data_IF_614277548632
#
_entry.id   IF_614277548632
#
_cell.length_a   1.000
_cell.length_b   1.000
_cell.length_c   1.000
_cell.angle_alpha   90.00
_cell.angle_beta   90.00
_cell.angle_gamma   90.00
#
_symmetry.space_group_name_H-M   'P 1'
#
loop_
_entity.id
_entity.type
_entity.pdbx_description
1 polymer ?
#
# COMPACT_ATOMS: atom_id res chain seq x y z
N UNK A 1 14.95 -7.17 12.55
CA UNK A 1 15.41 -5.70 13.15
C UNK A 1 13.95 -4.57 13.70
N UNK A 2 13.88 -3.96 14.45
CA UNK A 2 12.61 -3.23 15.02
C UNK A 2 13.01 -1.62 14.56
N UNK A 3 11.89 -2.04 13.58
CA UNK A 3 11.60 -0.72 12.75
C UNK A 3 11.38 0.60 14.03
N UNK A 4 12.20 0.90 14.17
CA UNK A 4 12.09 2.50 15.22
C UNK A 4 10.87 3.43 14.56
N UNK A 5 9.78 3.17 14.22
CA UNK A 5 8.81 3.98 13.81
C UNK A 5 8.07 4.71 15.13
N UNK A 6 8.44 6.22 15.21
CA UNK A 6 8.06 7.00 16.22
C UNK A 6 6.73 8.08 15.96
N UNK A 7 5.85 8.31 16.91
CA UNK A 7 4.84 9.20 16.18
C UNK A 7 5.70 10.77 16.28
N UNK A 8 4.96 11.68 15.41
CA UNK A 8 5.75 12.88 15.32
C UNK A 8 3.88 13.93 15.23
N UNK A 9 4.33 14.75 14.88
CA UNK A 9 3.48 16.22 15.09
C UNK A 9 3.28 16.46 13.77
N UNK A 10 2.43 16.72 12.80
CA UNK A 10 2.26 17.68 11.86
C UNK A 10 2.98 18.80 11.58
N UNK A 11 2.98 19.51 12.99
CA UNK A 11 3.92 20.70 12.93
C UNK A 11 5.73 20.67 13.41
N UNK A 12 5.77 19.50 13.67
CA UNK A 12 7.21 19.33 14.12
C UNK A 12 8.21 19.16 12.37
N UNK A 13 9.40 20.32 12.76
CA UNK A 13 10.49 20.23 11.80
C UNK A 13 11.09 18.69 12.19
N UNK A 14 11.70 18.23 11.11
CA UNK A 14 12.74 16.96 11.14
C UNK A 14 13.97 17.55 10.24
N UNK A 15 15.04 17.18 10.69
CA UNK A 15 16.13 17.35 9.73
C UNK A 15 16.36 16.71 9.23
N UNK A 16 15.54 16.41 7.61
CA UNK A 16 15.81 15.43 6.59
C UNK A 16 15.67 16.43 5.58
N UNK A 17 16.62 15.66 4.76
CA UNK A 17 16.83 16.21 3.18
C UNK A 17 16.97 14.60 2.47
N UNK A 18 16.06 14.55 1.18
CA UNK A 18 16.00 13.06 0.32
C UNK A 18 17.72 13.84 -0.44
N UNK A 19 18.48 12.79 -0.40
CA UNK A 19 19.79 13.13 -0.98
C UNK A 19 19.51 12.21 -2.13
N UNK A 20 18.66 11.43 -2.44
CA UNK A 20 18.33 10.14 -3.69
C UNK A 20 19.72 9.52 -3.93
N UNK A 21 20.12 9.21 -2.55
CA UNK A 21 21.14 7.88 -2.96
C UNK A 21 20.71 6.85 -3.05
N UNK A 22 19.38 5.97 -2.63
CA UNK A 22 18.78 4.81 -2.90
C UNK A 22 19.46 4.12 -1.78
N UNK A 23 19.79 4.19 -0.35
CA UNK A 23 19.69 3.87 0.50
C UNK A 23 18.36 3.26 0.94
N UNK A 24 17.14 4.15 1.29
CA UNK A 24 15.96 3.64 1.38
C UNK A 24 15.26 2.47 0.39
N UNK A 25 15.87 2.17 -0.52
CA UNK A 25 15.63 0.72 -1.82
C UNK A 25 16.57 -0.40 -1.16
N UNK A 26 17.53 -0.38 -0.19
CA UNK A 26 18.17 -1.59 -0.01
C UNK A 26 17.94 -2.16 0.99
N UNK A 27 17.95 -3.36 1.41
CA UNK A 27 17.60 -4.17 2.55
C UNK A 27 16.30 -4.19 3.16
N UNK A 28 15.58 -4.01 1.92
CA UNK A 28 13.92 -3.66 1.76
C UNK A 28 12.57 -5.13 1.77
N UNK A 29 13.49 -6.19 2.01
CA UNK A 29 12.85 -7.63 1.99
C UNK A 29 11.62 -7.64 2.87
N UNK A 30 10.72 -7.47 2.46
CA UNK A 30 9.33 -7.88 3.05
C UNK A 30 8.66 -6.18 3.95
N UNK A 31 9.40 -5.15 3.18
CA UNK A 31 9.29 -3.77 3.75
C UNK A 31 8.35 -2.98 3.16
N UNK A 32 8.36 -3.06 1.82
CA UNK A 32 7.19 -2.28 0.94
C UNK A 32 6.14 -2.84 0.31
N UNK A 33 4.72 -2.69 1.10
CA UNK A 33 3.56 -3.17 0.70
C UNK A 33 3.34 -2.08 -0.24
N UNK A 34 2.66 -2.68 -0.92
CA UNK A 34 1.81 -2.84 -2.26
C UNK A 34 0.71 -2.01 -1.99
N UNK A 35 -0.03 -1.36 -2.07
CA UNK A 35 -1.53 -1.24 -1.97
C UNK A 35 -2.18 -1.04 -3.52
N UNK A 36 -3.57 -1.12 -3.39
CA UNK A 36 -4.19 -1.22 -4.86
C UNK A 36 -3.79 -0.39 -5.21
N UNK A 37 -3.96 1.33 -4.97
CA UNK A 37 -3.69 2.72 -5.81
C UNK A 37 -2.33 3.02 -5.96
N UNK A 38 -1.12 2.14 -5.33
CA UNK A 38 0.11 1.63 -5.96
C UNK A 38 0.19 0.21 -6.81
N UNK A 39 -0.51 -0.35 -6.86
CA UNK A 39 -0.49 -1.54 -8.57
C UNK A 39 -1.48 -1.14 -9.36
N UNK A 40 -1.99 -0.19 -9.46
CA UNK A 40 -2.81 0.62 -10.64
C UNK A 40 -1.94 1.97 -11.04
N UNK A 41 -0.92 2.69 -10.33
CA UNK A 41 -0.15 3.60 -10.57
C UNK A 41 0.51 3.01 -11.49
N UNK A 42 1.47 1.77 -10.82
CA UNK A 42 2.35 1.38 -11.73
C UNK A 42 1.94 0.50 -12.81
N UNK A 43 0.90 -0.25 -12.87
CA UNK A 43 0.42 -0.44 -14.39
C UNK A 43 0.20 0.78 -15.35
N UNK A 44 -0.19 1.81 -14.68
CA UNK A 44 -0.18 3.08 -15.62
C UNK A 44 1.00 3.91 -16.27
N UNK A 45 2.26 3.34 -15.34
CA UNK A 45 3.48 3.62 -15.36
C UNK A 45 3.88 3.26 -16.30
N UNK A 46 3.67 1.99 -16.64
CA UNK A 46 4.26 0.67 -17.64
C UNK A 46 3.61 0.35 -19.24
N UNK A 47 2.15 1.18 -19.15
CA UNK A 47 1.50 1.36 -19.83
C UNK A 47 2.39 2.81 -20.63
N UNK A 48 2.45 3.81 -20.24
CA UNK A 48 2.92 4.91 -20.31
C UNK A 48 4.11 4.84 -20.77
N UNK A 49 5.14 3.81 -21.01
CA UNK A 49 6.22 3.17 -21.48
C UNK A 49 6.33 2.26 -22.64
N UNK A 50 4.24 2.22 -22.84
CA UNK A 50 4.63 1.41 -24.16
C UNK A 50 4.28 -0.48 -24.04
N UNK A 51 4.31 -0.64 -23.14
CA UNK A 51 3.93 -2.49 -22.68
C UNK A 51 2.55 -2.39 -22.20
N UNK A 52 2.06 -3.80 -22.67
CA UNK A 52 0.96 -4.33 -22.58
C UNK A 52 0.52 -4.86 -21.51
N UNK A 53 0.40 -4.27 -20.35
CA UNK A 53 -0.09 -4.75 -18.60
C UNK A 53 -1.03 -3.95 -18.44
N UNK A 54 -1.28 -5.37 -17.16
CA UNK A 54 -2.90 -5.29 -16.40
C UNK A 54 -2.25 -5.38 -14.83
N UNK A 55 -3.44 -4.75 -13.90
CA UNK A 55 -2.77 -4.75 -12.70
C UNK A 55 -2.46 -6.16 -11.86
N UNK A 56 -2.87 -6.98 -12.26
CA UNK A 56 -2.78 -8.59 -12.14
C UNK A 56 -0.83 -8.70 -12.37
N UNK A 57 -0.09 -8.42 -13.74
CA UNK A 57 0.72 -8.39 -14.19
C UNK A 57 1.69 -8.04 -13.16
N UNK A 58 1.09 -6.55 -12.31
CA UNK A 58 2.20 -6.23 -11.87
C UNK A 58 2.17 -6.67 -10.06
N UNK A 59 1.48 -7.57 -10.09
CA UNK A 59 1.02 -8.79 -8.65
C UNK A 59 2.40 -9.58 -9.29
N UNK A 60 2.12 -10.24 -10.22
CA UNK A 60 2.22 -11.45 -10.45
C UNK A 60 4.34 -11.31 -10.70
N UNK A 61 3.99 -10.04 -11.42
CA UNK A 61 6.06 -9.87 -11.74
C UNK A 61 7.00 -8.70 -10.81
N UNK A 62 6.50 -8.34 -10.19
CA UNK A 62 6.99 -7.22 -9.31
C UNK A 62 6.45 -7.33 -7.55
N UNK A 63 5.63 -8.37 -7.36
CA UNK A 63 5.30 -8.32 -5.57
C UNK A 63 5.22 -10.06 -5.66
N UNK A 64 5.12 -10.17 -4.19
CA UNK A 64 4.80 -11.42 -3.98
C UNK A 64 3.38 -11.19 -2.95
N UNK A 65 2.86 -12.09 -2.70
CA UNK A 65 1.40 -12.01 -1.75
C UNK A 65 2.07 -12.78 -0.53
N UNK A 66 1.34 -11.86 0.58
CA UNK A 66 1.97 -12.69 1.96
C UNK A 66 0.20 -12.06 2.84
N UNK A 67 0.14 -13.07 3.28
CA UNK A 67 -1.59 -13.53 4.37
C UNK A 67 -0.70 -12.53 5.10
N UNK A 68 -1.50 -11.51 5.85
CA UNK A 68 -1.51 -10.89 7.04
C UNK A 68 -2.67 -11.58 7.98
N UNK A 69 -2.37 -12.00 9.57
CA UNK A 69 -3.20 -12.35 10.54
C UNK A 69 -4.81 -11.96 10.59
N UNK A 70 -5.53 -12.33 10.40
CA UNK A 70 -5.90 -13.75 10.20
C UNK A 70 -6.44 -14.63 8.56
N UNK A 71 -5.27 -13.92 7.75
CA UNK A 71 -5.23 -14.16 6.33
C UNK A 71 -6.20 -13.31 5.21
N UNK A 72 -5.51 -12.12 5.32
CA UNK A 72 -5.86 -11.09 4.60
C UNK A 72 -4.85 -10.79 3.67
N UNK A 73 -4.53 -11.20 2.44
CA UNK A 73 -3.63 -10.86 1.59
C UNK A 73 -3.29 -9.48 1.49
N UNK A 74 -2.41 -9.29 1.22
CA UNK A 74 -1.37 -8.27 0.81
C UNK A 74 -0.20 -8.81 -0.14
N UNK A 75 0.53 -7.53 -0.98
CA UNK A 75 1.11 -7.94 -1.92
C UNK A 75 2.80 -6.69 -1.04
N UNK A 76 3.95 -7.30 -1.24
CA UNK A 76 5.32 -6.79 -0.61
C UNK A 76 5.82 -6.87 -2.27
N UNK A 77 6.58 -6.01 -2.22
CA UNK A 77 7.54 -5.27 -3.45
C UNK A 77 8.53 -6.40 -3.41
N UNK A 78 9.05 -7.43 -4.72
CA UNK A 78 9.88 -8.06 -5.03
C UNK A 78 11.28 -7.69 -4.36
N UNK A 79 12.24 -7.96 -4.22
CA UNK A 79 13.82 -7.73 -4.25
C UNK A 79 14.71 -8.62 -4.75
N UNK A 80 15.57 -7.99 -4.87
CA UNK A 80 16.70 -8.75 -6.17
C UNK A 80 18.31 -8.73 -5.01
N UNK A 81 19.50 -9.49 -5.36
CA UNK A 81 20.65 -9.35 -5.13
C UNK A 81 20.76 -9.52 -3.75
N UNK A 82 22.43 -9.83 -3.22
CA UNK A 82 22.64 -9.97 -1.93
C UNK A 82 22.32 -9.07 -0.89
N UNK A 83 21.78 -7.40 -1.34
CA UNK A 83 21.52 -6.67 -0.61
C UNK A 83 20.04 -6.36 -0.42
N UNK A 84 19.74 -7.59 -0.86
CA UNK A 84 18.06 -7.08 -0.94
C UNK A 84 17.57 -6.21 -1.30
N UNK A 85 17.86 -5.28 -2.55
CA UNK A 85 17.22 -3.98 -2.57
C UNK A 85 16.17 -4.21 -3.56
N UNK A 86 15.31 -3.49 -3.67
CA UNK A 86 14.00 -3.51 -4.62
C UNK A 86 14.15 -3.90 -6.18
N UNK A 87 13.23 -4.44 -7.08
CA UNK A 87 12.98 -4.63 -8.15
C UNK A 87 13.42 -3.74 -8.98
N UNK A 88 12.99 -2.46 -8.61
CA UNK A 88 13.01 -1.53 -9.44
C UNK A 88 13.96 -0.72 -9.09
N UNK A 89 15.09 -1.18 -8.30
CA UNK A 89 16.29 -0.18 -8.03
C UNK A 89 16.89 -0.68 -9.40
N UNK A 90 17.79 0.03 -10.21
CA UNK A 90 18.53 0.11 -11.27
C UNK A 90 19.47 0.98 -11.04
N UNK A 91 20.79 0.39 -10.87
CA UNK A 91 22.22 1.44 -10.01
C UNK A 91 21.84 1.58 -9.03
N UNK A 92 21.83 3.31 -8.92
CA UNK A 92 21.27 4.13 -7.88
C UNK A 92 19.77 5.24 -8.28
N UNK A 93 19.07 4.43 -9.05
CA UNK A 93 17.75 5.26 -9.66
C UNK A 93 16.82 4.47 -9.49
N UNK A 94 15.53 4.71 -9.35
CA UNK A 94 14.40 4.30 -9.40
C UNK A 94 13.70 4.00 -10.64
N UNK A 95 13.59 2.94 -11.22
CA UNK A 95 12.84 3.05 -12.73
C UNK A 95 11.75 3.57 -12.39
N UNK A 96 10.87 3.42 -11.29
CA UNK A 96 9.22 3.88 -11.64
C UNK A 96 9.25 5.18 -10.65
N UNK A 97 10.45 5.98 -10.56
CA UNK A 97 10.59 7.04 -9.39
C UNK A 97 9.15 7.76 -9.52
N UNK A 98 8.82 8.52 -10.66
CA UNK A 98 6.88 9.33 -10.27
C UNK A 98 6.01 8.71 -9.96
N UNK A 99 6.09 6.91 -10.05
CA UNK A 99 4.86 6.35 -9.65
C UNK A 99 5.25 5.53 -8.88
N UNK A 100 6.33 5.75 -7.60
CA UNK A 100 6.93 4.78 -6.66
C UNK A 100 5.51 4.55 -5.83
N UNK A 101 5.57 3.12 -5.37
CA UNK A 101 4.85 3.63 -3.96
C UNK A 101 4.21 4.31 -2.78
N UNK A 102 3.04 4.62 -2.22
CA UNK A 102 2.90 5.26 -1.20
C UNK A 102 4.21 5.18 -0.60
N UNK A 103 4.42 4.04 0.24
CA UNK A 103 5.52 3.95 1.44
C UNK A 103 7.00 4.74 0.90
N UNK A 104 7.16 4.70 -0.68
CA UNK A 104 8.45 5.02 -0.91
C UNK A 104 7.99 6.47 -1.44
N UNK A 105 7.04 6.98 -1.38
CA UNK A 105 6.82 8.31 -1.75
C UNK A 105 6.94 9.37 -0.66
N UNK A 106 6.54 8.65 0.39
CA UNK A 106 6.37 9.15 1.78
C UNK A 106 7.36 9.21 2.47
N UNK A 107 8.65 7.96 2.44
CA UNK A 107 9.57 8.22 3.43
C UNK A 107 10.39 9.52 3.50
N UNK A 108 10.77 10.13 4.67
CA UNK A 108 11.02 9.02 6.13
C UNK A 108 9.92 8.49 7.29
N UNK A 109 8.84 9.62 6.14
CA UNK A 109 7.08 9.54 7.05
C UNK A 109 6.43 8.51 6.26
N UNK A 110 6.05 7.98 7.63
CA UNK A 110 3.98 7.28 6.73
C UNK A 110 3.15 7.84 7.81
N UNK A 111 1.64 7.00 7.35
CA UNK A 111 0.77 7.87 8.00
C UNK A 111 -0.16 6.65 7.88
N UNK A 112 -1.57 7.09 9.34
CA UNK A 112 -2.36 6.42 9.38
C UNK A 112 -3.43 7.00 9.02
N UNK A 113 -4.62 6.29 8.63
CA UNK A 113 -6.12 7.21 9.16
C UNK A 113 -6.65 7.15 10.05
N UNK A 114 -6.27 7.98 10.68
CA UNK A 114 -6.64 8.00 12.42
C UNK A 114 -7.79 7.54 12.88
N UNK A 115 -7.61 6.57 14.04
CA UNK A 115 -8.78 6.18 14.55
C UNK A 115 -9.93 6.52 14.66
N UNK A 116 -10.41 7.53 14.55
CA UNK A 116 -11.66 8.06 13.74
C UNK A 116 -12.23 8.84 12.69
N UNK A 117 -11.38 8.27 11.62
CA UNK A 117 -11.52 8.50 10.20
C UNK A 117 -11.68 10.67 10.22
N UNK A 118 -10.86 10.97 10.90
CA UNK A 118 -10.83 12.49 11.43
C UNK A 118 -9.75 12.92 10.03
N UNK A 119 -8.29 12.96 10.79
CA UNK A 119 -7.16 13.35 10.15
C UNK A 119 -6.46 12.13 10.26
N UNK A 120 -4.78 12.11 9.81
CA UNK A 120 -3.84 11.33 8.80
C UNK A 120 -3.30 11.36 10.92
N UNK A 121 -2.94 10.32 11.69
CA UNK A 121 -1.40 10.13 12.55
C UNK A 121 -0.61 10.23 11.38
N UNK A 122 0.39 11.12 12.00
CA UNK A 122 1.89 10.81 11.60
C UNK A 122 3.40 9.93 12.16
N UNK A 123 3.58 9.00 11.48
CA UNK A 123 4.80 8.84 11.82
C UNK A 123 6.34 8.67 11.46
N UNK A 124 7.77 8.64 11.92
CA UNK A 124 8.67 8.82 11.36
C UNK A 124 9.17 7.79 11.62
N UNK A 125 9.82 6.88 10.06
CA UNK A 125 10.99 5.92 10.40
C UNK A 125 12.32 6.20 10.30
N UNK A 126 13.10 5.59 11.22
CA UNK A 126 14.42 6.29 11.83
C UNK A 126 15.72 5.25 11.25
N UNK A 127 14.88 4.12 10.37
CA UNK A 127 16.23 2.50 10.58
C UNK A 127 17.28 3.29 9.69
N UNK A 128 17.36 4.85 9.33
CA UNK A 128 18.49 5.09 8.30
C UNK A 128 18.94 6.51 8.94
N UNK A 129 19.73 6.25 9.91
CA UNK A 129 20.30 7.93 10.40
C UNK A 129 21.12 8.54 9.97
N UNK A 130 21.31 7.99 8.66
CA UNK A 130 22.62 8.68 8.18
C UNK A 130 21.49 9.63 7.39
N UNK A 131 20.23 9.45 6.94
CA UNK A 131 19.50 10.48 5.91
C UNK A 131 19.18 11.63 7.07
N UNK A 132 19.30 11.42 8.24
CA UNK A 132 18.87 12.90 9.24
C UNK A 132 20.15 13.60 9.43
N UNK A 133 19.90 14.85 9.93
CA UNK A 133 20.96 15.91 10.06
C UNK A 133 21.17 16.92 9.18
N UNK A 134 20.72 16.64 8.28
CA UNK A 134 20.40 17.79 6.77
C UNK A 134 19.11 18.36 6.84
N UNK A 135 19.33 19.48 6.16
CA UNK A 135 17.70 19.92 5.66
C UNK A 135 17.10 20.39 6.41
N UNK A 136 15.86 20.96 5.93
CA UNK A 136 14.68 20.95 7.30
C UNK A 136 13.00 21.03 6.55
N UNK A 137 12.20 19.95 6.96
CA UNK A 137 11.27 19.40 6.80
C UNK A 137 10.03 19.67 7.63
N UNK A 138 8.81 19.98 7.36
CA UNK A 138 7.78 20.24 8.41
C UNK A 138 6.83 18.84 8.08
N UNK A 139 6.52 18.30 8.97
CA UNK A 139 5.74 16.86 8.67
C UNK A 139 4.74 17.16 7.52
N UNK A 140 3.87 17.90 8.02
CA UNK A 140 2.83 18.34 7.42
C UNK A 140 2.82 18.99 6.00
N UNK A 141 3.94 19.88 5.75
CA UNK A 141 4.39 19.77 4.48
C UNK A 141 5.03 19.01 3.30
N UNK A 142 5.42 17.91 3.79
CA UNK A 142 5.98 17.05 3.40
C UNK A 142 5.10 15.83 3.01
N UNK A 143 3.66 15.97 3.55
CA UNK A 143 2.57 15.07 3.50
C UNK A 143 2.14 15.42 2.10
N UNK A 144 1.37 16.44 2.40
CA UNK A 144 1.19 17.51 1.24
C UNK A 144 1.95 17.48 -0.05
N UNK A 145 3.21 17.47 0.10
CA UNK A 145 3.90 17.54 -1.58
C UNK A 145 3.78 16.32 -1.67
N UNK A 146 3.71 15.11 -1.15
CA UNK A 146 4.10 13.32 -1.50
C UNK A 146 3.12 12.91 -1.07
N UNK A 147 1.79 13.43 -0.89
CA UNK A 147 0.39 12.60 -0.75
C UNK A 147 -0.62 13.50 -1.55
N UNK A 148 -0.72 12.71 -3.08
CA UNK A 148 -1.47 13.80 -3.42
C UNK A 148 -3.47 13.26 -3.26
N UNK A 149 -3.90 14.49 -3.00
CA UNK A 149 -5.28 14.12 -2.97
C UNK A 149 -6.20 12.81 -3.45
N UNK A 150 -6.26 12.23 -4.56
CA UNK A 150 -6.46 10.57 -4.64
C UNK A 150 -5.97 9.92 -3.77
N UNK A 151 -4.98 9.86 -3.63
CA UNK A 151 -4.03 9.27 -2.65
C UNK A 151 -4.39 9.03 -1.41
N UNK A 152 -4.97 10.26 -0.81
CA UNK A 152 -5.55 10.95 0.65
C UNK A 152 -7.27 10.06 0.65
N UNK A 153 -7.72 10.13 -0.35
CA UNK A 153 -8.90 10.33 -0.35
C UNK A 153 -8.99 8.40 -0.52
N UNK A 154 -8.38 7.73 -1.07
CA UNK A 154 -7.96 6.21 -1.30
C UNK A 154 -7.92 5.73 0.08
N UNK A 155 -6.82 6.07 0.75
CA UNK A 155 -6.00 5.73 1.76
C UNK A 155 -7.20 5.68 2.87
N UNK A 156 -8.03 6.66 3.23
CA UNK A 156 -9.41 6.69 4.37
C UNK A 156 -10.32 5.66 3.97
N UNK A 157 -10.85 5.84 2.60
CA UNK A 157 -11.46 4.85 2.14
C UNK A 157 -11.62 3.10 2.23
N UNK A 158 -9.99 2.64 2.20
CA UNK A 158 -9.33 1.70 2.14
C UNK A 158 -9.54 1.50 3.66
N UNK A 159 -8.93 2.27 4.50
CA UNK A 159 -9.22 1.91 6.42
C UNK A 159 -10.41 1.62 6.83
N UNK A 160 -11.56 2.33 6.33
CA UNK A 160 -13.39 2.22 6.09
C UNK A 160 -12.99 0.83 6.24
N UNK A 161 -13.11 0.52 4.68
CA UNK A 161 -13.08 -1.18 4.03
C UNK A 161 -12.35 -1.85 4.80
N UNK A 162 -11.12 -1.52 5.29
CA UNK A 162 -10.57 -3.13 5.91
C UNK A 162 -11.30 -3.29 7.34
N UNK A 163 -11.61 -2.33 7.88
CA UNK A 163 -12.41 -2.72 8.80
C UNK A 163 -13.62 -3.42 9.19
N UNK A 164 -14.14 -3.24 7.98
CA UNK A 164 -15.75 -3.38 7.39
C UNK A 164 -15.33 -5.20 7.32
N UNK A 165 -14.35 -5.57 6.51
CA UNK A 165 -14.29 -6.90 6.30
C UNK A 165 -13.56 -7.34 7.35
N UNK A 166 -12.73 -6.91 8.22
CA UNK A 166 -11.78 -7.48 9.50
C UNK A 166 -13.27 -8.11 10.65
N UNK A 167 -14.35 -7.35 10.25
CA UNK A 167 -15.46 -7.72 11.16
C UNK A 167 -16.11 -8.73 10.33
N UNK A 168 -16.79 -8.95 9.14
CA UNK A 168 -16.81 -10.10 8.71
C UNK A 168 -16.00 -11.51 8.62
N UNK A 169 -14.73 -11.18 8.62
CA UNK A 169 -14.01 -12.23 8.16
C UNK A 169 -13.82 -12.81 9.82
N UNK A 170 -13.88 -12.28 10.61
CA UNK A 170 -14.07 -12.78 12.47
C UNK A 170 -15.19 -13.47 12.56
N UNK A 171 -15.77 -13.31 12.00
CA UNK A 171 -17.32 -14.24 12.01
C UNK A 171 -17.22 -15.38 10.73
N UNK A 172 -16.03 -15.92 10.19
CA UNK A 172 -15.46 -16.78 9.39
C UNK A 172 -14.53 -17.77 9.58
N UNK A 173 -15.29 -19.22 9.23
CA UNK A 173 -13.58 -20.05 9.23
C UNK A 173 -12.39 -20.10 8.55
N UNK A 174 -11.43 -20.30 9.18
CA UNK A 174 -10.44 -20.74 8.06
C UNK A 174 -10.49 -21.05 6.64
N UNK A 175 -10.76 -22.13 7.37
CA UNK A 175 -11.31 -22.81 5.55
C UNK A 175 -12.27 -21.85 4.43
N UNK A 176 -13.59 -21.33 5.20
CA UNK A 176 -13.91 -20.33 4.73
C UNK A 176 -12.96 -19.20 3.80
N UNK A 177 -12.17 -18.46 5.02
CA UNK A 177 -11.34 -17.34 4.19
C UNK A 177 -10.87 -17.59 3.10
N UNK A 178 -10.31 -19.17 3.12
CA UNK A 178 -9.23 -19.83 2.01
C UNK A 178 -9.90 -19.55 0.54
N UNK A 179 -10.84 -19.61 0.66
CA UNK A 179 -11.91 -19.94 -0.13
C UNK A 179 -11.70 -18.11 -1.03
N UNK A 180 -12.11 -17.49 0.02
CA UNK A 180 -12.37 -15.82 -0.45
C UNK A 180 -10.67 -15.37 -1.22
N UNK A 181 -10.35 -15.48 -1.38
CA UNK A 181 -8.76 -15.23 -0.98
C UNK A 181 -8.62 -14.61 -2.57
N UNK A 182 -9.44 -15.31 -4.16
CA UNK A 182 -9.25 -15.11 -5.29
C UNK A 182 -10.19 -13.54 -5.19
N UNK A 183 -11.24 -13.44 -5.07
CA UNK A 183 -11.94 -12.15 -4.71
C UNK A 183 -11.72 -10.96 -3.82
N UNK A 184 -10.62 -11.35 -2.97
CA UNK A 184 -10.00 -10.44 -2.28
C UNK A 184 -8.75 -9.81 -3.21
N UNK A 185 -8.33 -10.55 -3.95
CA UNK A 185 -7.29 -10.32 -5.31
C UNK A 185 -7.82 -9.42 -6.19
N UNK A 186 -8.93 -10.51 -6.64
CA UNK A 186 -9.68 -9.90 -7.94
C UNK A 186 -10.04 -8.18 -7.62
N UNK A 187 -11.65 -8.16 -6.59
CA UNK A 187 -11.84 -6.94 -6.21
C UNK A 187 -10.71 -5.38 -5.66
N UNK A 188 -9.81 -5.98 -4.65
CA UNK A 188 -8.97 -4.76 -4.29
C UNK A 188 -7.78 -5.20 -5.17
N UNK A 189 -7.25 -6.10 -5.98
CA UNK A 189 -5.98 -5.31 -6.70
C UNK A 189 -6.39 -5.45 -8.56
N UNK A 190 -6.96 -6.03 -8.68
CA UNK A 190 -6.77 -6.66 -10.26
C UNK A 190 -8.22 -6.11 -11.36
N UNK A 191 -9.36 -6.27 -10.33
CA UNK A 191 -10.32 -5.75 -11.26
C UNK A 191 -10.37 -3.65 -11.67
N UNK A 192 -9.51 -3.22 -12.31
CA UNK A 192 -9.23 -2.21 -12.72
C UNK A 192 -9.10 -1.89 -14.13
N UNK A 193 -9.59 -1.20 -14.70
CA UNK A 193 -9.66 -0.44 -16.26
C UNK A 193 -8.61 0.71 -16.21
N UNK A 194 -7.74 0.91 -16.63
CA UNK A 194 -6.77 1.67 -16.30
C UNK A 194 -6.69 3.27 -17.22
N UNK A 195 -7.98 3.00 -18.44
CA UNK A 195 -8.53 4.29 -19.39
C UNK A 195 -9.61 5.11 -18.39
N UNK A 196 -9.72 4.35 -17.19
CA UNK A 196 -10.48 4.84 -16.45
C UNK A 196 -10.46 5.26 -14.65
N UNK A 197 -10.77 6.64 -14.07
CA UNK A 197 -10.26 6.94 -12.90
C UNK A 197 -10.29 5.92 -11.75
N UNK A 198 -9.23 5.80 -10.84
CA UNK A 198 -9.23 4.50 -9.98
C UNK A 198 -10.47 4.61 -8.70
N UNK A 199 -10.53 5.69 -8.44
CA UNK A 199 -11.57 6.04 -7.01
C UNK A 199 -12.70 5.26 -7.39
N UNK A 200 -13.44 5.86 -8.28
CA UNK A 200 -14.73 5.41 -8.35
C UNK A 200 -15.02 3.74 -8.77
N UNK A 201 -13.86 3.25 -9.50
CA UNK A 201 -13.39 1.41 -9.54
C UNK A 201 -13.45 1.27 -8.18
N UNK A 202 -12.29 1.80 -7.70
CA UNK A 202 -12.45 1.02 -6.17
C UNK A 202 -13.60 1.24 -5.21
N UNK A 203 -14.23 2.05 -5.17
CA UNK A 203 -15.43 2.22 -4.29
C UNK A 203 -16.31 1.07 -5.16
N UNK A 204 -16.29 1.03 -6.15
CA UNK A 204 -17.37 0.04 -6.95
C UNK A 204 -16.93 -1.47 -6.86
N UNK A 205 -15.60 -1.54 -6.33
CA UNK A 205 -15.15 -2.88 -5.99
C UNK A 205 -15.40 -3.41 -4.34
N UNK A 206 -14.85 -2.05 -3.65
CA UNK A 206 -15.29 -2.15 -2.49
C UNK A 206 -16.82 -2.89 -1.93
N UNK A 207 -17.51 -2.40 -2.61
CA UNK A 207 -19.41 -2.89 -2.02
C UNK A 207 -19.17 -4.12 -3.12
N UNK A 208 -19.11 -4.37 -4.07
CA UNK A 208 -19.03 -5.82 -4.71
C UNK A 208 -18.34 -6.92 -3.71
N UNK A 209 -17.17 -6.36 -3.47
CA UNK A 209 -16.51 -7.59 -2.31
C UNK A 209 -17.31 -7.69 -1.09
N UNK A 210 -17.86 -6.39 -0.37
CA UNK A 210 -18.66 -6.55 0.57
C UNK A 210 -20.22 -7.10 0.82
N UNK A 211 -20.35 -7.03 -0.45
CA UNK A 211 -21.98 -7.71 -0.77
C UNK A 211 -21.83 -8.95 -1.33
N UNK A 212 -20.42 -10.09 -1.91
CA UNK A 212 -20.33 -10.75 -1.95
C UNK A 212 -20.08 -11.89 0.13
N UNK A 213 -18.74 -10.73 0.53
CA UNK A 213 -18.66 -11.75 2.30
C UNK A 213 -19.73 -11.64 2.81
N UNK A 214 -21.19 -11.05 2.91
CA UNK A 214 -22.22 -10.70 2.91
C UNK A 214 -23.06 -12.02 2.97
N UNK A 215 -23.29 -12.50 1.59
CA UNK A 215 -23.93 -13.74 0.93
C UNK A 215 -22.91 -15.00 1.68
N UNK A 216 -21.75 -14.65 1.60
CA UNK A 216 -20.60 -16.25 2.04
C UNK A 216 -21.64 -16.06 3.57
N UNK A 217 -21.53 -15.64 4.52
CA UNK A 217 -21.81 -15.06 6.13
C UNK A 217 -23.47 -16.03 6.09
N UNK A 218 -24.44 -15.28 4.99
CA UNK A 218 -26.03 -15.75 5.14
C UNK A 218 -26.34 -17.36 4.51
N UNK A 219 -25.46 -17.96 3.59
CA UNK A 219 -25.78 -19.11 3.38
C UNK A 219 -25.30 -20.33 4.04
N UNK A 220 -24.33 -19.85 5.27
CA UNK A 220 -24.24 -20.94 6.29
C UNK A 220 -24.89 -20.55 7.65
N UNK A 221 -26.02 -19.89 7.43
CA UNK A 221 -27.11 -19.85 8.57
C UNK A 221 -28.14 -20.76 8.79
N UNK A 222 -28.05 -21.53 7.40
CA UNK A 222 -29.36 -22.83 6.89
C UNK A 222 -28.92 -24.12 7.26
N UNK A 223 -27.82 -24.80 8.13
CA UNK A 223 -27.56 -25.78 8.45
C UNK A 223 -27.20 -25.78 10.00
N UNK A 224 -28.47 -25.86 10.40
CA UNK A 224 -28.25 -25.94 12.15
C UNK A 224 -29.75 -26.72 12.75
#
# INVERSE_FOLDING_TARGET
MNEQIIPVSGNQKIAFQCQRCSACCRHVENKVMLEPYDVYLLALHFQSEGHTIKPEDICAQYAHSMPLEPYFPIFLLNTTGEDQHCIFLNGNHCSVYARRPRACRMYPFTVDAGRRGKDFEYFLCTDYPGHFGKGRVRVSDWFYENFSKDARRFVKADYAAIRQYGKLLQQMTPAQIEHLLFQFLFYRYWNYDLSKPFQEQFEHNQRQLLAFLWEQLGQNGGYT
#
